data_IF_757201840089
#
_entry.id   IF_757201840089
#
_cell.length_a   1.000
_cell.length_b   1.000
_cell.length_c   1.000
_cell.angle_alpha   90.00
_cell.angle_beta   90.00
_cell.angle_gamma   90.00
#
_symmetry.space_group_name_H-M   'P 1'
#
loop_
_entity.id
_entity.type
_entity.pdbx_description
1 polymer ?
#
# COMPACT_ATOMS: atom_id res chain seq x y z
N UNK A 1 17.97 15.55 38.67
CA UNK A 1 18.35 14.82 37.22
C UNK A 1 19.38 14.44 38.14
N UNK A 2 19.95 13.37 37.55
CA UNK A 2 20.80 12.59 37.25
C UNK A 2 22.28 12.74 36.49
N UNK A 3 23.71 13.05 36.56
CA UNK A 3 24.71 13.41 35.60
C UNK A 3 23.96 11.88 34.40
N UNK A 4 23.72 10.92 34.25
CA UNK A 4 23.75 10.32 33.63
C UNK A 4 22.41 10.54 32.85
N UNK A 5 21.76 10.86 33.29
CA UNK A 5 20.31 11.16 32.76
C UNK A 5 20.77 12.47 31.70
N UNK A 6 21.74 13.16 31.95
CA UNK A 6 21.68 14.24 31.27
C UNK A 6 22.33 14.22 30.31
N UNK A 7 23.75 13.36 30.38
CA UNK A 7 24.76 12.67 29.45
C UNK A 7 23.57 12.14 28.24
N UNK A 8 22.88 11.10 28.72
CA UNK A 8 21.69 10.42 27.77
C UNK A 8 20.88 11.30 27.26
N UNK A 9 20.66 11.94 27.65
CA UNK A 9 19.27 13.32 26.87
C UNK A 9 20.19 13.82 25.78
N UNK A 10 21.94 14.40 26.00
CA UNK A 10 22.77 15.11 25.27
C UNK A 10 22.91 14.33 24.05
N UNK A 11 23.33 12.66 24.38
CA UNK A 11 23.65 11.61 23.27
C UNK A 11 22.63 11.28 22.56
N UNK A 12 21.44 11.76 22.67
CA UNK A 12 20.29 11.44 22.03
C UNK A 12 19.52 11.88 21.11
N UNK A 13 20.33 14.02 21.96
CA UNK A 13 19.91 14.94 20.98
C UNK A 13 20.95 14.73 19.39
N UNK A 14 21.62 13.98 19.53
CA UNK A 14 22.76 13.96 18.09
C UNK A 14 22.48 12.92 17.66
N UNK A 15 21.94 12.04 17.97
CA UNK A 15 21.65 10.52 17.43
C UNK A 15 19.86 10.29 16.94
N UNK A 16 20.25 9.46 15.84
CA UNK A 16 18.51 9.07 15.65
C UNK A 16 17.54 8.45 16.33
N UNK A 17 16.87 9.02 16.98
CA UNK A 17 15.68 8.10 17.97
C UNK A 17 15.20 7.17 17.95
N UNK A 18 14.76 6.55 18.48
CA UNK A 18 14.06 4.90 17.93
C UNK A 18 12.13 5.54 17.00
N UNK A 19 12.03 5.90 18.27
CA UNK A 19 10.61 7.05 16.97
C UNK A 19 11.26 7.40 15.80
N UNK A 20 12.28 7.95 15.49
CA UNK A 20 12.81 8.71 14.03
C UNK A 20 12.81 7.43 13.11
N UNK A 21 13.60 6.51 13.67
CA UNK A 21 13.78 5.44 13.28
C UNK A 21 12.56 4.62 12.90
N UNK A 22 11.86 4.01 13.24
CA UNK A 22 10.69 3.63 13.38
C UNK A 22 9.38 4.38 11.94
N UNK A 23 9.36 6.17 12.47
CA UNK A 23 8.92 6.71 11.34
C UNK A 23 9.47 6.13 9.90
N UNK A 24 10.63 6.30 9.99
CA UNK A 24 11.55 6.06 8.52
C UNK A 24 11.21 4.56 8.27
N UNK A 25 10.91 3.75 8.54
CA UNK A 25 10.81 2.26 8.41
C UNK A 25 9.20 2.23 7.83
N UNK A 26 8.00 2.82 8.90
CA UNK A 26 7.04 2.74 8.30
C UNK A 26 6.62 3.49 6.93
N UNK A 27 7.18 4.64 7.57
CA UNK A 27 7.03 5.84 5.59
C UNK A 27 7.59 4.99 4.72
N UNK A 28 8.54 4.25 4.38
CA UNK A 28 8.75 3.55 3.55
C UNK A 28 8.12 2.55 2.98
N UNK A 29 7.56 1.70 4.15
CA UNK A 29 6.20 0.74 3.98
C UNK A 29 5.30 1.20 3.43
N UNK A 30 4.98 2.68 3.92
CA UNK A 30 3.69 2.69 3.22
C UNK A 30 4.03 3.40 1.76
N UNK A 31 5.16 3.67 1.14
CA UNK A 31 5.08 3.76 0.19
C UNK A 31 5.44 2.14 -0.89
N UNK A 32 6.37 1.61 -0.49
CA UNK A 32 6.06 0.07 -0.87
C UNK A 32 4.20 -0.17 -1.51
N UNK A 33 3.38 0.06 -0.17
CA UNK A 33 2.12 -0.53 -0.53
C UNK A 33 1.35 0.70 -1.31
N UNK A 34 1.76 1.89 -1.19
CA UNK A 34 0.99 2.76 -2.41
C UNK A 34 1.47 2.34 -3.39
N UNK A 35 2.91 1.64 -3.99
CA UNK A 35 3.44 1.01 -5.21
C UNK A 35 2.53 -0.26 -5.55
N UNK A 36 2.25 -1.17 -4.52
CA UNK A 36 1.98 -2.33 -5.16
C UNK A 36 0.47 -1.87 -5.23
N UNK A 37 -0.24 -1.23 -4.66
CA UNK A 37 -2.13 -0.81 -4.90
C UNK A 37 -2.41 -0.19 -6.26
N UNK A 38 -1.04 0.68 -6.50
CA UNK A 38 -0.58 1.22 -7.96
C UNK A 38 -1.07 -0.01 -9.42
N UNK A 39 0.31 -0.55 -8.89
CA UNK A 39 0.35 -1.81 -9.92
C UNK A 39 -0.94 -2.59 -9.90
N UNK A 40 -1.80 -3.08 -8.44
CA UNK A 40 -2.83 -3.88 -8.90
C UNK A 40 -3.98 -3.39 -9.54
N UNK A 41 -3.56 -1.70 -8.78
CA UNK A 41 -5.15 -1.11 -10.07
C UNK A 41 -5.07 -1.14 -11.28
N UNK A 42 -3.59 -0.73 -12.18
CA UNK A 42 -3.30 -1.49 -13.47
C UNK A 42 -3.75 -2.67 -13.86
N UNK A 43 -3.45 -3.61 -13.18
CA UNK A 43 -3.61 -5.16 -13.36
C UNK A 43 -5.53 -5.40 -13.54
N UNK A 44 -6.19 -4.89 -12.54
CA UNK A 44 -7.76 -4.50 -12.72
C UNK A 44 -8.00 -3.91 -13.70
N UNK A 45 -7.10 -2.51 -14.07
CA UNK A 45 -8.11 -2.34 -15.59
C UNK A 45 -7.97 -3.17 -16.74
N UNK A 46 -6.34 -3.18 -16.76
CA UNK A 46 -6.25 -4.36 -17.88
C UNK A 46 -7.51 -5.58 -17.96
N UNK A 47 -7.49 -6.37 -16.96
CA UNK A 47 -8.45 -7.24 -16.55
C UNK A 47 -9.88 -6.78 -17.08
N UNK A 48 -10.41 -5.70 -16.53
CA UNK A 48 -11.60 -5.25 -17.15
C UNK A 48 -11.56 -5.03 -18.22
N UNK A 49 -10.69 -4.25 -19.31
CA UNK A 49 -10.47 -3.93 -20.48
C UNK A 49 -10.68 -5.33 -21.87
N UNK A 50 -9.72 -6.45 -21.02
CA UNK A 50 -9.71 -7.71 -21.43
C UNK A 50 -11.37 -8.47 -21.58
N UNK A 51 -12.09 -7.95 -20.44
CA UNK A 51 -13.30 -8.79 -20.41
C UNK A 51 -14.25 -8.02 -21.52
N UNK A 52 -13.98 -6.46 -21.74
CA UNK A 52 -15.17 -5.54 -22.53
C UNK A 52 -14.36 -6.11 -23.87
N UNK A 53 -13.74 -6.22 -24.25
CA UNK A 53 -13.08 -6.94 -25.47
C UNK A 53 -13.75 -8.01 -25.43
N UNK A 54 -13.87 -9.41 -24.82
CA UNK A 54 -13.91 -10.20 -25.12
C UNK A 54 -15.76 -10.27 -25.31
N UNK A 55 -16.22 -9.41 -24.46
CA UNK A 55 -17.68 -9.01 -24.52
C UNK A 55 -17.88 -8.72 -26.03
N UNK A 56 -17.63 -8.21 -26.43
CA UNK A 56 -17.60 -7.50 -27.38
C UNK A 56 -17.63 -8.64 -28.92
N UNK A 57 -16.03 -9.40 -28.84
CA UNK A 57 -16.15 -10.50 -29.61
C UNK A 57 -17.06 -11.54 -29.44
N UNK A 58 -17.30 -12.03 -28.21
CA UNK A 58 -18.63 -12.93 -28.22
C UNK A 58 -19.76 -12.08 -28.84
N UNK A 59 -20.06 -10.83 -28.76
CA UNK A 59 -21.06 -10.00 -28.93
C UNK A 59 -21.25 -9.79 -30.58
N UNK A 60 -20.10 -9.66 -31.42
CA UNK A 60 -20.07 -9.59 -32.57
C UNK A 60 -20.61 -10.90 -33.23
N UNK A 61 -21.68 -10.84 -34.57
CA UNK A 61 -22.53 -11.56 -35.15
C UNK A 61 -21.46 -11.82 -36.18
N UNK A 62 -20.73 -12.98 -35.57
CA UNK A 62 -20.11 -14.01 -36.57
C UNK A 62 -20.94 -15.23 -37.06
N UNK A 63 -22.60 -14.61 -36.59
CA UNK A 63 -23.99 -14.96 -36.77
C UNK A 63 -24.06 -16.07 -38.23
N UNK A 64 -23.51 -15.93 -38.78
CA UNK A 64 -23.21 -16.78 -39.85
C UNK A 64 -23.19 -17.90 -40.17
N UNK A 65 -22.56 -18.48 -39.31
CA UNK A 65 -22.07 -19.99 -39.06
C UNK A 65 -23.06 -20.18 -37.54
N UNK A 66 -23.88 -21.48 -37.89
CA UNK A 66 -24.69 -22.06 -37.54
C UNK A 66 -23.83 -23.51 -36.98
N UNK A 67 -24.01 -24.17 -36.01
CA UNK A 67 -23.86 -25.21 -35.30
C UNK A 67 -22.59 -25.30 -34.53
N UNK A 68 -21.71 -26.64 -34.99
CA UNK A 68 -20.81 -26.80 -33.73
C UNK A 68 -19.65 -25.79 -33.52
N UNK A 69 -19.09 -25.28 -34.78
CA UNK A 69 -18.20 -23.92 -34.49
C UNK A 69 -18.64 -23.14 -33.81
N UNK A 70 -20.16 -22.44 -33.78
CA UNK A 70 -20.72 -21.67 -32.56
C UNK A 70 -20.72 -21.93 -31.30
N UNK A 71 -21.05 -23.16 -31.04
CA UNK A 71 -21.15 -23.88 -29.64
C UNK A 71 -19.95 -23.53 -29.22
N UNK A 72 -18.76 -24.38 -30.04
CA UNK A 72 -17.35 -24.55 -29.82
C UNK A 72 -16.45 -22.69 -29.16
N UNK A 73 -16.70 -22.02 -29.68
CA UNK A 73 -16.73 -20.54 -29.39
C UNK A 73 -17.07 -19.96 -28.49
N UNK A 74 -18.52 -20.59 -28.60
CA UNK A 74 -18.98 -19.90 -26.81
C UNK A 74 -18.88 -20.65 -25.78
N UNK A 75 -18.38 -21.59 -25.66
CA UNK A 75 -17.73 -22.59 -25.03
C UNK A 75 -16.44 -22.05 -24.49
N UNK A 76 -15.75 -21.68 -25.44
CA UNK A 76 -14.36 -21.14 -25.09
C UNK A 76 -14.20 -19.55 -24.65
N UNK A 77 -15.56 -18.74 -25.31
CA UNK A 77 -16.11 -17.49 -24.83
C UNK A 77 -16.06 -17.34 -23.29
N UNK A 78 -16.59 -18.29 -22.47
CA UNK A 78 -17.06 -18.18 -21.62
C UNK A 78 -16.04 -18.98 -20.56
N UNK A 79 -15.28 -19.55 -21.07
CA UNK A 79 -14.48 -20.75 -20.25
C UNK A 79 -13.07 -19.37 -19.51
N UNK A 80 -13.03 -18.49 -21.17
CA UNK A 80 -11.98 -17.49 -20.53
C UNK A 80 -12.42 -16.62 -20.11
N UNK A 81 -13.99 -15.92 -20.62
CA UNK A 81 -14.60 -15.31 -19.06
C UNK A 81 -14.47 -15.69 -17.71
N UNK A 82 -14.74 -16.78 -17.64
CA UNK A 82 -14.68 -17.67 -16.38
C UNK A 82 -13.56 -17.00 -15.69
N UNK A 83 -12.15 -17.41 -16.03
CA UNK A 83 -10.73 -17.51 -16.17
C UNK A 83 -10.61 -15.70 -15.58
N UNK A 84 -11.04 -14.78 -16.74
CA UNK A 84 -10.35 -13.23 -16.44
C UNK A 84 -11.20 -12.63 -15.55
N UNK A 85 -12.47 -13.55 -14.99
CA UNK A 85 -13.24 -12.81 -14.17
C UNK A 85 -13.16 -13.51 -12.89
N UNK A 86 -12.90 -14.71 -12.49
CA UNK A 86 -12.19 -15.19 -11.14
C UNK A 86 -10.38 -14.48 -11.37
N UNK A 87 -9.72 -13.91 -11.94
CA UNK A 87 -8.65 -13.02 -11.40
C UNK A 87 -8.95 -11.98 -11.30
N UNK A 88 -10.08 -10.97 -12.00
CA UNK A 88 -10.47 -10.16 -11.48
C UNK A 88 -10.55 -9.83 -10.02
N UNK A 89 -11.55 -11.26 -9.86
CA UNK A 89 -12.07 -10.99 -8.22
C UNK A 89 -10.63 -11.55 -7.16
N UNK A 90 -9.78 -12.36 -7.70
CA UNK A 90 -8.54 -12.63 -6.98
C UNK A 90 -7.69 -11.26 -6.47
N UNK A 91 -7.34 -10.81 -7.33
CA UNK A 91 -7.07 -9.18 -7.82
C UNK A 91 -7.52 -8.06 -6.48
N UNK A 92 -8.60 -8.27 -6.98
CA UNK A 92 -9.97 -7.34 -6.32
C UNK A 92 -9.91 -7.53 -4.41
N UNK A 93 -9.53 -8.79 -3.85
CA UNK A 93 -9.36 -9.76 -2.73
C UNK A 93 -8.26 -9.07 -2.40
N UNK A 94 -7.21 -8.88 -3.20
CA UNK A 94 -5.62 -9.23 -2.90
C UNK A 94 -5.24 -7.25 -2.46
N UNK A 95 -6.18 -6.89 -3.63
CA UNK A 95 -5.73 -4.79 -3.19
C UNK A 95 -6.68 -4.61 -1.43
N UNK A 96 -7.73 -4.87 -1.60
CA UNK A 96 -8.46 -4.92 -0.20
C UNK A 96 -7.61 -5.28 1.06
N UNK A 97 -7.24 -6.25 0.41
CA UNK A 97 -6.12 -6.50 1.83
C UNK A 97 -4.60 -5.99 2.14
N UNK A 98 -4.43 -5.29 0.64
CA UNK A 98 -3.29 -4.65 0.52
C UNK A 98 -3.23 -3.32 1.16
N UNK A 99 -4.90 -2.80 0.99
CA UNK A 99 -5.39 -1.64 1.81
C UNK A 99 -5.42 -1.15 3.32
N UNK A 100 -6.10 -2.54 3.69
CA UNK A 100 -6.05 -2.85 4.86
C UNK A 100 -4.71 -3.01 5.68
N UNK A 101 -4.26 -3.18 5.34
CA UNK A 101 -2.57 -3.38 5.98
C UNK A 101 -1.92 -1.54 5.65
N UNK A 102 -2.01 -1.29 4.66
CA UNK A 102 -1.69 0.11 4.56
C UNK A 102 -2.73 0.79 5.66
N UNK A 103 -3.88 0.93 5.65
CA UNK A 103 -4.23 1.94 7.00
C UNK A 103 -3.56 1.43 8.27
N UNK A 104 -3.17 -0.16 8.78
CA UNK A 104 -2.25 -0.42 9.61
C UNK A 104 -1.32 0.25 9.94
N UNK A 105 -0.60 0.65 8.70
CA UNK A 105 0.82 0.77 9.10
C UNK A 105 0.95 2.56 9.26
N UNK A 106 -0.48 3.41 8.22
CA UNK A 106 -0.53 4.75 8.51
C UNK A 106 -1.04 5.02 10.05
N UNK A 107 -1.75 4.24 10.70
CA UNK A 107 -2.01 4.53 12.02
C UNK A 107 -0.66 4.36 12.84
N UNK A 108 0.11 3.40 12.87
CA UNK A 108 1.12 3.25 13.23
C UNK A 108 2.25 4.33 12.63
N UNK A 109 2.25 4.77 12.04
CA UNK A 109 3.32 5.67 11.38
C UNK A 109 2.35 6.90 11.92
N UNK A 110 1.53 7.28 12.22
CA UNK A 110 0.62 8.44 12.79
C UNK A 110 0.94 8.54 14.21
N UNK A 111 0.95 7.46 14.90
CA UNK A 111 1.22 7.08 16.45
C UNK A 111 3.35 7.64 16.66
N UNK A 112 4.05 6.56 15.59
CA UNK A 112 5.33 7.06 16.00
C UNK A 112 5.80 8.30 15.40
N UNK A 113 5.15 9.33 14.64
CA UNK A 113 5.64 10.86 14.31
C UNK A 113 4.64 11.49 15.30
N UNK A 114 3.93 11.11 16.20
CA UNK A 114 3.66 11.53 17.63
C UNK A 114 4.64 11.82 18.52
N UNK A 115 5.32 10.20 18.35
CA UNK A 115 6.18 10.16 19.70
C UNK A 115 7.85 10.69 19.38
N UNK A 116 7.77 11.11 17.79
CA UNK A 116 8.69 11.92 17.21
C UNK A 116 8.53 13.64 17.68
N UNK A 117 7.46 13.89 17.80
CA UNK A 117 7.56 15.11 18.28
C UNK A 117 7.52 15.09 19.34
N UNK A 118 7.23 14.54 20.27
CA UNK A 118 6.95 14.57 22.10
C UNK A 118 8.82 14.72 22.21
N UNK A 119 9.40 14.08 21.28
CA UNK A 119 10.87 13.69 21.37
C UNK A 119 11.49 15.01 21.45
N UNK A 120 11.18 15.63 20.18
CA UNK A 120 11.96 16.88 19.51
C UNK A 120 11.29 17.99 20.74
N UNK A 121 9.93 17.76 21.20
CA UNK A 121 9.95 18.71 21.90
C UNK A 121 10.82 18.67 23.88
N UNK A 122 11.62 17.59 24.16
CA UNK A 122 12.26 17.35 25.34
C UNK A 122 13.40 17.68 24.70
N UNK A 123 13.98 17.26 23.63
CA UNK A 123 15.00 18.23 22.86
C UNK A 123 15.27 19.68 22.96
N UNK A 124 13.99 20.17 22.89
CA UNK A 124 13.83 21.37 22.42
C UNK A 124 14.48 21.97 23.96
N UNK A 125 13.71 21.72 25.00
CA UNK A 125 13.44 22.39 26.30
C UNK A 125 14.90 21.65 26.81
N UNK A 126 15.90 20.58 26.31
CA UNK A 126 16.91 20.62 27.23
C UNK A 126 18.13 21.36 26.23
N UNK A 127 17.68 22.00 25.25
CA UNK A 127 18.51 23.15 24.38
C UNK A 127 18.68 24.15 25.67
N UNK A 128 17.89 24.47 25.50
CA UNK A 128 16.89 25.92 26.43
C UNK A 128 17.14 25.76 27.66
N UNK A 129 17.16 24.98 28.30
CA UNK A 129 17.21 24.90 29.88
C UNK A 129 18.80 24.33 29.89
N UNK A 130 19.47 23.41 29.53
CA UNK A 130 20.61 23.04 30.13
C UNK A 130 21.34 23.39 28.88
N UNK A 131 21.29 23.93 27.72
CA UNK A 131 22.46 24.55 26.92
C UNK A 131 22.64 25.79 26.60
N UNK A 132 21.56 26.42 26.80
CA UNK A 132 21.41 27.88 26.69
C UNK A 132 21.75 28.15 28.16
N UNK A 133 21.96 28.09 29.07
CA UNK A 133 22.88 28.52 30.31
C UNK A 133 24.11 28.11 30.54
N UNK A 134 25.03 27.74 29.68
CA UNK A 134 25.95 27.53 28.94
C UNK A 134 26.99 28.65 28.37
#
# INVERSE_FOLDING_TARGET
MSLSSIEYDIKDFFTETEAESRCKEYKKALHELDDEIEILDKNLTNLADQLVELQKVHNNPLSVSKGKYVMDFETKCSEVFSRISNKFIYYCENQSKVKDIREKVEERYKAWNKAVDTENSRKQDLTEEELGEV
#
